data_IF_804926403199
#
_entry.id   IF_804926403199
#
_cell.length_a   1.000
_cell.length_b   1.000
_cell.length_c   1.000
_cell.angle_alpha   90.00
_cell.angle_beta   90.00
_cell.angle_gamma   90.00
#
_symmetry.space_group_name_H-M   'P 1'
#
loop_
_entity.id
_entity.type
_entity.pdbx_description
1 polymer ?
#
# COMPACT_ATOMS: atom_id res chain seq x y z
N UNK A 1 -8.85 9.84 33.90
CA UNK A 1 -9.07 10.36 32.39
C UNK A 1 -9.30 8.84 32.55
N UNK A 2 -9.87 8.90 30.71
CA UNK A 2 -10.36 8.15 30.10
C UNK A 2 -9.13 7.24 29.29
N UNK A 3 -9.62 5.87 29.16
CA UNK A 3 -8.59 4.70 28.51
C UNK A 3 -8.20 5.03 27.54
N UNK A 4 -8.52 6.21 26.34
CA UNK A 4 -8.09 6.16 25.21
C UNK A 4 -6.67 7.54 25.71
N UNK A 5 -7.29 8.36 26.34
CA UNK A 5 -5.98 9.21 26.83
C UNK A 5 -4.92 8.64 27.58
N UNK A 6 -5.46 7.71 28.13
CA UNK A 6 -3.91 6.72 28.97
C UNK A 6 -2.81 5.91 27.81
N UNK A 7 -3.43 5.73 26.82
CA UNK A 7 -2.85 5.30 25.96
C UNK A 7 -2.38 6.58 25.36
N UNK A 8 -2.44 7.31 25.50
CA UNK A 8 -2.09 8.24 24.73
C UNK A 8 -0.79 9.17 25.06
N UNK A 9 -0.94 9.33 26.41
CA UNK A 9 0.46 9.43 27.85
C UNK A 9 1.33 8.32 27.84
N UNK A 10 1.20 7.49 26.68
CA UNK A 10 2.41 6.09 27.42
C UNK A 10 4.06 6.78 26.58
N UNK A 11 4.81 6.48 27.50
CA UNK A 11 6.23 6.45 26.43
C UNK A 11 6.58 5.56 25.47
N UNK A 12 6.91 6.25 24.23
CA UNK A 12 7.21 5.13 23.72
C UNK A 12 8.61 3.88 23.89
N UNK A 13 8.09 3.03 24.04
CA UNK A 13 8.95 1.80 23.98
C UNK A 13 8.92 0.63 23.61
N UNK A 14 9.12 -0.65 24.24
CA UNK A 14 9.05 -2.22 24.06
C UNK A 14 8.25 -2.56 23.04
N UNK A 15 6.72 -2.06 23.75
CA UNK A 15 5.39 -2.17 23.29
C UNK A 15 5.31 -1.69 21.79
N UNK A 16 5.58 -0.52 21.89
CA UNK A 16 5.06 -0.24 20.70
C UNK A 16 5.98 -0.80 19.37
N UNK A 17 7.55 -0.53 19.59
CA UNK A 17 7.84 -1.12 18.34
C UNK A 17 7.44 -3.02 18.08
N UNK A 18 7.42 -3.39 18.92
CA UNK A 18 7.18 -5.12 18.98
C UNK A 18 5.59 -5.12 18.36
N UNK A 19 4.45 -3.61 18.02
CA UNK A 19 3.30 -3.59 17.47
C UNK A 19 3.52 -3.23 15.99
N UNK A 20 4.60 -2.48 16.18
CA UNK A 20 4.81 -1.61 14.60
C UNK A 20 5.44 -3.22 14.04
N UNK A 21 6.45 -3.75 14.43
CA UNK A 21 6.97 -5.14 13.81
C UNK A 21 5.61 -5.88 14.04
N UNK A 22 5.12 -6.69 14.12
CA UNK A 22 4.12 -7.54 14.35
C UNK A 22 3.37 -7.07 13.42
N UNK A 23 2.78 -5.92 13.61
CA UNK A 23 1.49 -5.34 12.25
C UNK A 23 2.30 -5.27 10.83
N UNK A 24 3.32 -4.41 10.72
CA UNK A 24 4.63 -4.35 9.84
C UNK A 24 5.11 -5.69 8.76
N UNK A 25 5.06 -6.51 9.39
CA UNK A 25 5.50 -8.37 8.71
C UNK A 25 4.12 -8.83 7.98
N UNK A 26 3.12 -8.28 9.13
CA UNK A 26 1.87 -8.61 7.90
C UNK A 26 1.83 -7.88 6.90
N UNK A 27 1.69 -6.55 7.31
CA UNK A 27 1.86 -5.72 5.86
C UNK A 27 2.78 -5.63 4.91
N UNK A 28 3.58 -6.35 4.96
CA UNK A 28 5.06 -6.99 4.13
C UNK A 28 4.55 -8.21 3.82
N UNK A 29 3.97 -9.41 4.54
CA UNK A 29 3.16 -10.32 3.63
C UNK A 29 2.23 -10.03 2.45
N UNK A 30 1.19 -9.04 2.86
CA UNK A 30 0.51 -8.36 1.75
C UNK A 30 1.62 -7.67 0.63
N UNK A 31 2.33 -6.78 0.49
CA UNK A 31 3.29 -6.66 -0.35
C UNK A 31 3.82 -7.53 -0.82
N UNK A 32 4.39 -8.45 -0.50
CA UNK A 32 5.05 -9.89 -0.67
C UNK A 32 4.22 -10.36 -2.10
N UNK A 33 2.65 -10.92 -1.47
CA UNK A 33 1.62 -11.59 -2.44
C UNK A 33 1.50 -10.55 -3.61
N UNK A 34 1.11 -9.02 -3.71
CA UNK A 34 1.29 -8.51 -4.44
C UNK A 34 2.00 -8.20 -5.71
N UNK A 35 3.29 -8.27 -4.79
CA UNK A 35 4.37 -8.39 -5.85
C UNK A 35 4.83 -10.27 -6.82
N UNK A 36 4.31 -10.75 -5.93
CA UNK A 36 4.78 -12.60 -6.63
C UNK A 36 4.45 -12.35 -7.81
N UNK A 37 2.72 -11.81 -7.88
CA UNK A 37 2.32 -11.95 -9.28
C UNK A 37 2.69 -11.29 -10.38
N UNK A 38 3.57 -10.56 -10.06
CA UNK A 38 4.42 -9.88 -11.55
C UNK A 38 5.34 -10.98 -11.91
N UNK A 39 5.69 -11.13 -11.32
CA UNK A 39 7.47 -12.96 -11.52
C UNK A 39 6.54 -13.97 -12.27
N UNK A 40 5.38 -14.51 -11.49
CA UNK A 40 4.33 -15.83 -11.75
C UNK A 40 3.98 -15.16 -13.41
N UNK A 41 3.67 -14.21 -13.31
CA UNK A 41 2.63 -14.03 -14.50
C UNK A 41 4.03 -14.26 -15.81
N UNK A 42 4.74 -13.95 -15.86
CA UNK A 42 6.00 -13.79 -16.11
C UNK A 42 6.59 -15.81 -17.07
N UNK A 43 5.97 -16.36 -16.20
CA UNK A 43 6.83 -17.19 -16.38
C UNK A 43 5.20 -18.30 -17.03
N UNK A 44 4.12 -18.13 -16.18
CA UNK A 44 2.69 -18.60 -16.27
C UNK A 44 1.95 -18.38 -17.40
N UNK A 45 2.30 -16.95 -17.80
CA UNK A 45 1.83 -16.80 -19.39
C UNK A 45 2.17 -17.59 -20.41
N UNK A 46 3.90 -17.81 -20.82
CA UNK A 46 4.36 -18.78 -21.52
C UNK A 46 3.75 -20.17 -21.74
N UNK A 47 3.61 -20.89 -20.03
CA UNK A 47 2.99 -21.98 -20.03
C UNK A 47 2.07 -22.46 -20.44
N UNK A 48 1.16 -21.77 -20.31
CA UNK A 48 -0.37 -21.18 -20.13
C UNK A 48 -0.92 -20.89 -22.21
N UNK A 49 -0.09 -20.50 -22.35
CA UNK A 49 -0.10 -19.65 -24.03
C UNK A 49 -1.39 -18.09 -23.53
N UNK A 50 -1.06 -17.31 -22.55
CA UNK A 50 -2.08 -16.65 -22.16
C UNK A 50 -2.06 -15.07 -23.50
N UNK A 51 -3.36 -15.24 -23.52
CA UNK A 51 -3.73 -13.89 -24.45
C UNK A 51 -3.04 -12.41 -23.45
N UNK A 52 -3.59 -11.39 -23.98
CA UNK A 52 -2.77 -10.10 -23.33
C UNK A 52 -3.83 -9.68 -22.63
N UNK A 53 -4.92 -9.81 -23.03
CA UNK A 53 -6.48 -10.20 -22.56
C UNK A 53 -6.14 -10.46 -20.99
N UNK A 54 -5.80 -11.93 -21.16
CA UNK A 54 -6.00 -12.81 -20.14
C UNK A 54 -4.96 -12.79 -18.89
N UNK A 55 -3.60 -11.88 -19.10
CA UNK A 55 -2.86 -11.35 -18.55
C UNK A 55 -3.84 -10.43 -17.71
N UNK A 56 -4.06 -9.13 -18.54
CA UNK A 56 -4.73 -8.17 -17.91
C UNK A 56 -5.94 -8.21 -16.91
N UNK A 57 -6.96 -9.36 -17.13
CA UNK A 57 -7.71 -9.58 -16.09
C UNK A 57 -7.44 -10.26 -14.94
N UNK A 58 -6.11 -10.97 -15.06
CA UNK A 58 -5.39 -11.88 -13.83
C UNK A 58 -4.91 -10.91 -12.76
N UNK A 59 -4.54 -10.03 -13.52
CA UNK A 59 -4.21 -8.51 -12.93
C UNK A 59 -5.10 -7.70 -11.97
N UNK A 60 -6.07 -6.97 -12.87
CA UNK A 60 -7.28 -6.66 -12.64
C UNK A 60 -8.27 -7.02 -11.67
N UNK A 61 -8.14 -8.24 -11.51
CA UNK A 61 -9.67 -8.81 -10.89
C UNK A 61 -8.76 -9.08 -9.54
N UNK A 62 -7.58 -8.82 -9.06
CA UNK A 62 -6.95 -8.76 -8.42
C UNK A 62 -7.32 -7.37 -7.81
N UNK A 63 -7.40 -6.23 -8.30
CA UNK A 63 -7.63 -4.90 -8.00
C UNK A 63 -9.21 -4.94 -7.80
N UNK A 64 -9.64 -4.89 -8.19
CA UNK A 64 -11.30 -5.09 -7.64
C UNK A 64 -11.64 -5.73 -6.37
N UNK A 65 -10.93 -6.61 -6.46
CA UNK A 65 -11.13 -7.30 -5.07
C UNK A 65 -10.61 -6.78 -4.17
N UNK A 66 -9.42 -5.81 -4.24
CA UNK A 66 -8.81 -5.11 -3.95
C UNK A 66 -9.73 -3.79 -2.88
N UNK A 67 -10.60 -3.14 -3.97
CA UNK A 67 -11.39 -2.11 -4.30
C UNK A 67 -12.78 -2.75 -3.05
N UNK A 68 -13.29 -3.93 -3.36
CA UNK A 68 -13.99 -4.67 -2.43
C UNK A 68 -14.35 -4.45 -1.15
N UNK A 69 -12.76 -5.32 -0.89
CA UNK A 69 -12.11 -5.70 0.15
C UNK A 69 -11.95 -4.48 1.45
N UNK A 70 -11.59 -3.24 0.74
CA UNK A 70 -11.29 -2.14 1.53
C UNK A 70 -12.59 -1.29 1.33
N UNK A 71 -13.45 -0.94 1.16
CA UNK A 71 -14.76 -0.86 1.32
C UNK A 71 -15.28 -1.39 2.59
N UNK A 72 -15.50 -2.67 2.18
CA UNK A 72 -15.84 -3.77 3.51
C UNK A 72 -15.24 -3.70 4.83
N UNK A 73 -14.36 -3.91 4.86
CA UNK A 73 -13.29 -4.07 5.73
C UNK A 73 -13.51 -3.06 7.22
N UNK A 74 -13.37 -1.36 6.76
CA UNK A 74 -13.76 -0.96 7.52
C UNK A 74 -14.89 -1.54 8.77
N UNK A 75 -16.05 -1.41 8.13
CA UNK A 75 -17.61 -2.00 8.57
C UNK A 75 -17.28 -3.42 9.43
N UNK A 76 -16.69 -4.41 8.49
CA UNK A 76 -16.50 -5.38 9.43
C UNK A 76 -15.42 -5.30 10.70
N UNK A 77 -14.38 -4.41 10.49
CA UNK A 77 -13.44 -3.86 11.74
C UNK A 77 -14.17 -2.97 12.70
N UNK A 78 -15.49 -2.93 12.58
CA UNK A 78 -16.18 -1.84 13.19
C UNK A 78 -17.19 -2.98 13.92
N UNK A 79 -17.71 -4.38 13.86
CA UNK A 79 -18.36 -5.26 13.96
C UNK A 79 -17.73 -6.15 14.84
N UNK A 80 -16.51 -6.63 14.02
CA UNK A 80 -15.93 -7.78 15.00
C UNK A 80 -14.90 -7.77 15.41
N UNK A 81 -13.77 -6.12 15.46
CA UNK A 81 -12.30 -5.80 15.77
C UNK A 81 -11.81 -5.54 14.97
N UNK A 82 -10.79 -4.96 15.31
CA UNK A 82 -9.26 -4.39 14.17
C UNK A 82 -8.72 -5.33 14.48
N UNK A 83 -8.19 -6.23 15.67
CA UNK A 83 -7.69 -7.40 15.24
C UNK A 83 -7.87 -8.65 14.48
N UNK A 84 -9.52 -8.86 14.94
CA UNK A 84 -10.01 -9.93 14.11
C UNK A 84 -10.04 -9.54 12.40
N UNK A 85 -10.54 -8.90 12.16
CA UNK A 85 -10.62 -8.53 10.99
C UNK A 85 -9.12 -8.63 10.34
N UNK A 86 -8.07 -7.80 10.71
CA UNK A 86 -6.66 -8.08 10.23
C UNK A 86 -6.07 -9.74 10.29
N UNK A 87 -6.42 -10.25 11.31
CA UNK A 87 -5.64 -11.81 11.11
C UNK A 87 -6.71 -12.68 9.93
N UNK A 88 -7.70 -12.34 9.86
CA UNK A 88 -8.54 -13.32 8.80
C UNK A 88 -8.44 -12.65 7.41
N UNK A 89 -8.37 -10.85 7.43
CA UNK A 89 -7.88 -10.73 5.54
C UNK A 89 -6.49 -11.54 5.10
N UNK A 90 -5.53 -11.45 6.42
CA UNK A 90 -4.58 -12.57 6.18
C UNK A 90 -4.82 -13.87 5.30
N UNK A 91 -4.97 -14.38 6.34
CA UNK A 91 -6.09 -16.08 6.07
C UNK A 91 -6.75 -16.06 5.05
N UNK A 92 -7.47 -15.54 4.85
CA UNK A 92 -8.30 -15.44 3.55
C UNK A 92 -7.21 -15.09 1.92
N UNK A 93 -6.56 -14.40 2.51
CA UNK A 93 -6.01 -14.11 1.08
C UNK A 93 -4.49 -14.89 0.81
N UNK A 94 -3.88 -15.19 1.89
CA UNK A 94 -2.80 -16.73 2.02
C UNK A 94 -3.20 -17.46 1.17
N UNK A 95 -4.42 -18.22 1.74
CA UNK A 95 -5.33 -19.70 1.40
C UNK A 95 -5.88 -19.35 -0.65
N UNK A 96 -6.26 -18.08 -0.51
CA UNK A 96 -6.84 -18.02 -1.83
C UNK A 96 -5.80 -18.19 -2.93
N UNK A 97 -4.54 -17.63 -2.49
CA UNK A 97 -3.23 -17.43 -2.74
C UNK A 97 -2.59 -18.81 -3.34
N UNK A 98 -2.45 -19.90 -1.97
CA UNK A 98 -2.20 -20.98 -2.66
C UNK A 98 -3.04 -21.77 -3.36
N UNK A 99 -4.46 -21.35 -2.98
CA UNK A 99 -5.12 -22.09 -4.16
C UNK A 99 -4.94 -21.64 -5.31
N UNK A 100 -4.59 -20.55 -5.67
CA UNK A 100 -3.82 -20.39 -7.12
C UNK A 100 -2.94 -21.30 -7.87
N UNK A 101 -2.03 -21.79 -7.00
CA UNK A 101 -1.53 -23.41 -7.44
C UNK A 101 -2.22 -24.08 -8.09
N UNK A 102 -3.23 -24.63 -7.55
CA UNK A 102 -4.16 -25.65 -8.01
C UNK A 102 -5.26 -25.35 -8.94
N UNK A 103 -5.53 -24.13 -9.32
CA UNK A 103 -6.02 -23.84 -10.38
C UNK A 103 -5.86 -24.49 -11.65
N UNK A 104 -7.41 -25.29 -11.72
CA UNK A 104 -7.04 -26.35 -13.38
C UNK A 104 -7.23 -25.25 -14.58
N UNK A 105 -7.42 -23.81 -14.38
CA UNK A 105 -7.77 -23.08 -15.86
C UNK A 105 -7.93 -21.75 -15.45
N UNK A 106 -8.06 -20.88 -16.45
CA UNK A 106 -8.19 -19.59 -16.00
C UNK A 106 -9.21 -18.98 -15.27
N UNK A 107 -10.63 -19.84 -15.52
CA UNK A 107 -11.17 -18.99 -15.05
C UNK A 107 -11.70 -18.96 -13.40
N UNK A 108 -11.05 -20.29 -12.82
CA UNK A 108 -10.39 -20.77 -11.36
C UNK A 108 -9.52 -20.10 -11.20
N UNK A 109 -8.77 -19.37 -11.73
CA UNK A 109 -7.33 -18.66 -11.49
C UNK A 109 -7.88 -17.26 -10.98
N UNK A 110 -8.98 -16.73 -12.15
CA UNK A 110 -9.32 -15.50 -12.11
C UNK A 110 -10.41 -15.18 -10.68
N UNK A 111 -11.14 -16.64 -9.89
CA UNK A 111 -11.43 -16.53 -9.31
C UNK A 111 -10.79 -16.44 -7.43
N UNK A 112 -10.14 -17.54 -7.70
CA UNK A 112 -8.61 -16.66 -6.24
C UNK A 112 -8.20 -15.85 -6.16
N UNK A 113 -7.95 -15.02 -7.40
CA UNK A 113 -7.30 -14.19 -7.69
C UNK A 113 -8.25 -12.80 -6.97
N UNK A 114 -9.75 -12.98 -7.26
CA UNK A 114 -10.71 -11.87 -6.70
C UNK A 114 -10.38 -12.14 -4.99
N UNK A 115 -10.45 -13.24 -4.81
CA UNK A 115 -10.69 -13.70 -2.68
C UNK A 115 -9.40 -13.68 -2.75
N UNK A 116 -8.34 -13.39 -3.45
CA UNK A 116 -6.69 -13.02 -2.56
C UNK A 116 -6.85 -10.88 -2.59
N UNK A 117 -7.42 -10.35 -4.05
CA UNK A 117 -7.80 -9.22 -3.71
C UNK A 117 -9.03 -8.84 -2.77
N UNK A 118 -9.73 -9.63 -2.29
CA UNK A 118 -11.09 -9.00 -1.00
C UNK A 118 -9.93 -9.22 0.14
N UNK A 119 -9.03 -10.44 0.32
CA UNK A 119 -8.00 -9.81 1.55
C UNK A 119 -7.01 -8.69 1.57
N UNK A 120 -6.75 -8.57 0.40
CA UNK A 120 -5.54 -7.66 0.78
C UNK A 120 -6.03 -5.99 0.80
N UNK A 121 -7.32 -5.96 -0.07
CA UNK A 121 -7.61 -5.00 0.08
C UNK A 121 -8.26 -3.97 1.42
N UNK A 122 -8.55 -5.77 2.65
CA UNK A 122 -8.80 -4.90 3.71
C UNK A 122 -7.74 -4.71 4.91
N UNK A 123 -7.19 -5.28 4.46
CA UNK A 123 -5.43 -5.05 5.14
C UNK A 123 -4.71 -3.71 5.58
N UNK A 124 -4.45 -2.96 4.68
CA UNK A 124 -4.18 -1.60 5.31
C UNK A 124 -4.91 -0.65 5.96
N UNK A 125 -6.23 -0.17 5.69
CA UNK A 125 -6.81 0.53 6.66
C UNK A 125 -6.58 -0.13 7.87
N UNK A 126 -6.63 -1.32 8.62
CA UNK A 126 -6.90 -1.77 9.72
C UNK A 126 -5.55 -1.68 9.92
N UNK A 127 -4.68 -2.20 9.71
CA UNK A 127 -3.04 -1.63 9.87
C UNK A 127 -2.77 -0.98 10.65
N UNK A 128 -3.40 0.46 9.86
CA UNK A 128 -2.89 1.81 9.84
C UNK A 128 -3.79 2.47 10.92
N UNK A 129 -5.34 1.72 11.31
CA UNK A 129 -6.17 1.99 12.41
C UNK A 129 -5.57 1.37 13.54
N UNK A 130 -5.33 -0.04 13.93
CA UNK A 130 -4.64 -0.21 14.70
C UNK A 130 -3.19 0.22 15.51
N UNK A 131 -2.07 0.43 14.52
CA UNK A 131 -1.12 1.35 14.82
C UNK A 131 -1.43 2.86 15.36
N UNK A 132 -2.22 3.47 14.81
CA UNK A 132 -2.87 4.73 14.83
C UNK A 132 -3.35 4.82 16.34
N UNK A 133 -4.33 3.96 17.04
CA UNK A 133 -4.50 3.90 18.17
C UNK A 133 -4.04 3.43 19.36
N UNK A 134 -2.67 2.82 19.17
CA UNK A 134 -1.43 2.51 20.36
C UNK A 134 -0.86 3.53 20.01
N UNK A 135 -0.61 4.15 19.45
CA UNK A 135 0.68 5.19 19.14
C UNK A 135 0.43 6.47 19.51
N UNK A 136 1.04 7.41 20.33
CA UNK A 136 1.07 8.32 21.08
C UNK A 136 0.61 9.76 19.51
N UNK A 137 0.17 10.63 19.91
CA UNK A 137 -0.18 11.49 18.86
C UNK A 137 1.44 12.67 17.86
N UNK A 138 2.26 12.51 18.62
CA UNK A 138 3.04 13.85 18.66
C UNK A 138 3.96 12.46 17.62
N UNK A 139 4.13 11.52 17.70
CA UNK A 139 4.97 10.11 17.12
C UNK A 139 4.75 9.45 15.87
N UNK A 140 3.11 9.17 16.08
CA UNK A 140 2.05 8.66 15.29
C UNK A 140 2.25 8.45 13.87
N UNK A 141 2.84 9.93 13.03
CA UNK A 141 3.10 9.88 11.52
C UNK A 141 4.16 9.30 11.25
N UNK A 142 5.37 9.09 12.31
CA UNK A 142 6.58 8.66 11.86
C UNK A 142 6.46 6.88 12.17
N UNK A 143 5.66 6.39 13.10
CA UNK A 143 5.11 5.35 12.99
C UNK A 143 4.03 4.30 11.62
N UNK A 144 3.97 5.73 11.07
CA UNK A 144 3.21 5.09 10.03
C UNK A 144 3.73 5.07 8.82
N UNK A 145 5.13 6.05 8.58
CA UNK A 145 5.87 6.19 7.41
C UNK A 145 6.90 5.14 7.96
N UNK A 146 7.27 4.22 8.73
CA UNK A 146 7.63 3.04 9.34
C UNK A 146 6.99 1.80 8.64
N UNK A 147 5.43 2.14 8.87
CA UNK A 147 5.07 0.71 8.83
C UNK A 147 4.67 0.69 7.34
N UNK A 148 4.51 1.92 6.63
CA UNK A 148 4.92 1.58 5.27
C UNK A 148 5.75 1.26 5.03
N UNK A 149 7.23 1.45 5.56
CA UNK A 149 8.51 1.03 4.69
C UNK A 149 8.40 -0.42 4.44
N UNK A 150 7.48 -1.03 5.58
CA UNK A 150 7.51 -2.65 5.19
C UNK A 150 6.75 -3.15 3.76
N UNK A 151 6.06 -2.08 2.74
CA UNK A 151 6.19 -2.45 1.62
C UNK A 151 6.96 -2.52 0.51
N UNK A 152 8.25 -2.24 0.64
CA UNK A 152 9.66 -2.20 0.00
C UNK A 152 9.92 -3.67 0.69
N UNK A 153 10.22 -4.20 1.48
CA UNK A 153 10.55 -5.03 2.11
C UNK A 153 9.54 -6.36 1.60
N UNK A 154 8.58 -6.53 0.85
CA UNK A 154 7.44 -7.14 0.61
C UNK A 154 8.07 -7.41 -0.36
N UNK A 155 8.03 -6.63 -1.46
CA UNK A 155 8.62 -6.25 -2.74
C UNK A 155 9.52 -7.23 -2.90
N UNK A 156 10.99 -6.91 -2.02
CA UNK A 156 12.07 -7.78 -2.07
C UNK A 156 11.86 -8.89 -1.55
N UNK A 157 11.10 -9.68 -1.27
CA UNK A 157 10.72 -10.77 -0.27
C UNK A 157 10.39 -11.49 -1.68
N UNK A 158 9.48 -10.93 -2.19
CA UNK A 158 8.66 -11.33 -3.62
C UNK A 158 9.43 -11.77 -4.82
N UNK A 159 10.66 -10.41 -5.00
CA UNK A 159 11.38 -10.82 -6.14
C UNK A 159 12.79 -11.97 -5.60
N UNK A 160 12.91 -11.95 -4.59
CA UNK A 160 13.55 -13.27 -3.86
C UNK A 160 13.52 -14.11 -3.99
N UNK A 161 12.07 -14.62 -3.35
CA UNK A 161 11.49 -16.09 -3.56
C UNK A 161 11.14 -16.52 -5.24
N UNK A 162 10.90 -15.57 -6.20
CA UNK A 162 10.46 -15.78 -7.48
C UNK A 162 12.10 -15.99 -8.10
N UNK A 163 13.00 -15.18 -8.12
CA UNK A 163 14.39 -15.42 -8.00
C UNK A 163 14.50 -17.03 -8.08
N UNK A 164 14.58 -17.52 -6.46
CA UNK A 164 15.50 -19.23 -6.43
C UNK A 164 14.13 -19.60 -6.55
N UNK A 165 12.71 -19.58 -6.91
CA UNK A 165 11.50 -20.76 -7.02
C UNK A 165 11.42 -21.12 -8.19
N UNK A 166 10.57 -19.92 -8.90
CA UNK A 166 10.53 -20.33 -10.39
C UNK A 166 11.40 -20.91 -11.14
N UNK A 167 12.33 -20.64 -11.14
CA UNK A 167 13.91 -21.50 -12.30
C UNK A 167 13.41 -23.20 -12.18
N UNK A 168 13.74 -23.49 -10.54
CA UNK A 168 13.66 -24.79 -10.44
C UNK A 168 12.54 -25.84 -9.79
N UNK A 169 11.49 -25.03 -9.36
CA UNK A 169 10.46 -25.21 -9.05
C UNK A 169 8.98 -24.57 -9.47
N UNK A 170 9.05 -23.84 -10.55
CA UNK A 170 7.70 -23.43 -11.28
C UNK A 170 7.09 -22.33 -10.28
N UNK A 171 6.46 -21.71 -11.06
CA UNK A 171 5.77 -20.75 -10.77
C UNK A 171 4.31 -21.45 -9.48
N UNK A 172 4.12 -22.76 -9.48
CA UNK A 172 2.59 -23.26 -8.60
C UNK A 172 3.71 -23.29 -7.40
N UNK A 173 4.96 -22.99 -7.30
CA UNK A 173 5.80 -23.63 -5.92
C UNK A 173 5.76 -21.90 -4.96
N UNK A 174 6.00 -21.17 -6.05
CA UNK A 174 5.70 -19.78 -5.56
C UNK A 174 4.32 -19.12 -5.22
N UNK A 175 3.23 -19.50 -5.69
CA UNK A 175 1.82 -19.06 -5.16
C UNK A 175 1.81 -20.15 -3.64
N UNK A 176 2.04 -21.16 -3.56
CA UNK A 176 2.10 -22.24 -2.01
C UNK A 176 2.94 -21.40 -0.93
N UNK A 177 4.25 -20.92 -1.56
CA UNK A 177 5.18 -19.77 -0.79
C UNK A 177 4.00 -18.54 -0.13
N UNK A 178 3.56 -17.93 -0.90
CA UNK A 178 2.57 -17.22 -1.14
C UNK A 178 1.27 -17.49 0.39
N UNK A 179 1.20 -18.85 0.22
CA UNK A 179 -0.08 -19.32 1.53
C UNK A 179 0.62 -19.42 3.02
N UNK A 180 2.24 -19.52 2.94
CA UNK A 180 2.46 -19.32 4.37
C UNK A 180 2.00 -18.51 5.58
N UNK A 181 1.80 -17.14 4.88
CA UNK A 181 1.82 -16.13 5.56
C UNK A 181 0.29 -16.76 6.52
N UNK A 182 -0.66 -17.25 6.09
CA UNK A 182 -1.90 -17.42 6.93
C UNK A 182 -1.41 -18.09 8.35
N UNK A 183 -0.59 -18.88 8.44
CA UNK A 183 0.30 -18.66 9.95
C UNK A 183 0.82 -17.99 10.52
N UNK A 184 1.20 -16.78 10.00
CA UNK A 184 1.41 -15.67 10.75
C UNK A 184 0.12 -14.92 11.00
N UNK A 185 -0.42 -15.37 10.81
CA UNK A 185 -2.09 -15.11 11.93
C UNK A 185 -2.18 -15.57 13.44
N UNK A 186 -1.51 -16.56 13.88
CA UNK A 186 -1.59 -16.94 15.01
C UNK A 186 -0.61 -15.93 15.81
N UNK A 187 0.38 -15.40 15.23
CA UNK A 187 1.23 -14.23 15.56
C UNK A 187 0.41 -13.44 15.67
N UNK A 188 -0.21 -12.83 14.89
CA UNK A 188 -0.87 -11.40 15.07
C UNK A 188 -2.02 -12.00 15.85
N UNK A 189 -2.80 -12.91 16.13
CA UNK A 189 -3.67 -13.58 17.44
C UNK A 189 -2.95 -13.66 18.70
N UNK A 190 -1.73 -13.49 19.13
CA UNK A 190 -1.40 -13.39 20.50
C UNK A 190 -0.65 -12.64 20.73
N UNK A 191 -0.12 -11.86 19.58
CA UNK A 191 0.76 -10.18 20.00
C UNK A 191 -0.20 -8.86 20.07
N UNK A 192 -0.71 -9.03 18.78
CA UNK A 192 -1.92 -7.99 18.87
C UNK A 192 -2.92 -7.36 19.60
N UNK A 193 -2.72 -6.95 20.77
CA UNK A 193 -4.14 -6.37 21.42
C UNK A 193 -5.29 -5.59 20.34
N UNK A 194 -6.76 -6.42 20.90
CA UNK A 194 -7.26 -5.52 20.24
C UNK A 194 -7.91 -4.08 20.59
N UNK A 195 -8.30 -3.61 19.85
CA UNK A 195 -8.50 -1.82 19.74
C UNK A 195 -9.14 -1.34 20.95
N UNK A 196 -9.22 -0.54 21.70
CA UNK A 196 -9.75 -0.21 23.21
C UNK A 196 -10.72 0.73 22.78
N UNK A 197 -10.61 1.75 21.64
CA UNK A 197 -12.02 2.10 21.31
C UNK A 197 -12.85 1.35 20.73
N UNK A 198 -12.67 0.32 20.23
CA UNK A 198 -13.49 -0.97 19.52
C UNK A 198 -14.11 -2.07 20.65
N UNK A 199 -13.28 -2.44 21.99
CA UNK A 199 -14.12 -2.42 22.64
C UNK A 199 -14.72 -1.48 24.02
N UNK A 200 -14.79 -0.46 23.65
CA UNK A 200 -15.66 0.86 24.63
C UNK A 200 -16.68 1.07 24.00
N UNK A 201 -16.80 0.91 22.77
CA UNK A 201 -17.70 0.92 21.76
C UNK A 201 -18.82 -0.15 21.93
N UNK A 202 -18.34 -1.62 22.03
CA UNK A 202 -19.48 -2.33 22.45
C UNK A 202 -19.84 -2.93 23.99
N UNK A 203 -19.38 -1.68 24.47
CA UNK A 203 -19.63 -1.65 26.00
C UNK A 203 -18.51 -2.72 26.83
N UNK A 204 -17.09 -2.86 26.18
CA UNK A 204 -16.57 -4.20 27.18
C UNK A 204 -15.46 -3.43 27.80
N UNK A 205 -16.13 -2.80 28.67
CA UNK A 205 -14.93 -1.85 29.34
C UNK A 205 -14.41 -2.63 30.52
N UNK A 206 -14.57 -3.47 30.83
CA UNK A 206 -13.98 -4.67 31.52
C UNK A 206 -12.26 -4.77 31.30
N UNK A 207 -12.71 -5.45 30.15
CA UNK A 207 -11.69 -5.92 28.85
C UNK A 207 -10.41 -4.70 28.10
N UNK A 208 -11.27 -3.49 27.90
CA UNK A 208 -10.43 -2.17 27.92
C UNK A 208 -9.64 -1.80 28.61
N UNK A 209 -10.07 -1.95 29.77
CA UNK A 209 -9.21 -1.34 31.15
C UNK A 209 -8.17 -1.78 31.59
N UNK A 210 -8.51 -4.19 32.10
CA UNK A 210 -7.32 -4.41 31.92
C UNK A 210 -6.68 -4.52 30.95
N UNK A 211 -6.94 -4.37 29.49
CA UNK A 211 -5.84 -4.06 28.15
C UNK A 211 -5.19 -3.23 28.71
N UNK A 212 -5.44 -1.76 29.16
CA UNK A 212 -4.92 -0.72 29.31
C UNK A 212 -3.64 -1.07 30.46
N UNK A 213 -4.03 -1.25 31.53
CA UNK A 213 -3.49 -1.67 32.41
C UNK A 213 -2.17 -2.65 31.94
N UNK A 214 -2.64 -3.60 31.80
CA UNK A 214 -1.51 -4.66 31.10
C UNK A 214 -0.44 -3.93 30.11
N UNK A 215 -1.02 -3.29 28.99
CA UNK A 215 -0.42 -1.83 28.35
C UNK A 215 0.66 -0.92 29.62
N UNK A 216 0.11 0.00 30.29
CA UNK A 216 0.78 0.48 30.87
C UNK A 216 1.99 -0.12 31.81
N UNK A 217 1.45 -1.42 32.54
CA UNK A 217 2.44 -2.57 33.01
C UNK A 217 3.70 -2.57 31.96
N UNK A 218 3.87 -2.93 31.11
CA UNK A 218 4.81 -3.18 29.94
C UNK A 218 5.35 -1.97 29.65
N UNK A 219 4.91 -0.90 30.04
CA UNK A 219 5.34 0.27 29.32
C UNK A 219 6.17 0.67 30.80
N UNK A 220 6.19 0.05 31.81
CA UNK A 220 6.64 0.52 33.13
C UNK A 220 6.26 1.86 33.71
N UNK A 221 4.68 2.26 33.43
CA UNK A 221 3.88 3.37 33.79
C UNK A 221 2.94 3.06 34.91
N UNK A 222 3.11 3.88 36.19
CA UNK A 222 1.84 3.40 36.34
C UNK A 222 0.88 3.56 36.88
N UNK A 223 0.13 2.39 37.15
CA UNK A 223 -1.06 1.79 37.10
C UNK A 223 -2.51 2.54 37.09
N UNK A 224 -2.95 3.12 36.47
CA UNK A 224 -4.22 3.92 36.54
C UNK A 224 -5.72 2.91 37.57
N UNK A 225 -5.61 2.70 38.49
CA UNK A 225 -6.90 1.46 39.01
C UNK A 225 -8.60 2.22 38.20
N UNK A 226 -8.73 3.61 38.42
CA UNK A 226 -10.19 4.22 38.18
C UNK A 226 -9.97 4.54 36.62
N UNK A 227 -11.12 4.31 36.21
CA UNK A 227 -11.42 5.03 35.17
C UNK A 227 -12.47 5.52 34.69
N UNK A 228 -12.45 6.83 34.01
CA UNK A 228 -14.12 7.00 33.43
C UNK A 228 -14.27 6.66 32.45
N UNK A 229 -15.53 7.00 32.13
CA UNK A 229 -16.13 6.33 30.65
C UNK A 229 -16.77 7.53 30.01
N UNK A 230 -15.91 7.95 29.50
CA UNK A 230 -16.47 9.04 27.90
C UNK A 230 -17.09 8.30 27.22
N UNK A 231 -18.09 8.94 27.11
CA UNK A 231 -19.05 8.79 25.41
C UNK A 231 -17.90 8.58 24.39
N UNK A 232 -17.64 7.90 23.70
CA UNK A 232 -17.01 8.27 22.21
C UNK A 232 -17.85 9.12 21.85
N UNK A 233 -17.32 9.84 21.05
CA UNK A 233 -17.89 11.50 20.51
C UNK A 233 -18.93 10.77 19.31
N UNK A 234 -20.01 11.33 19.17
CA UNK A 234 -21.20 11.02 18.18
C UNK A 234 -19.93 10.89 16.83
N UNK A 235 -20.27 10.14 15.92
CA UNK A 235 -19.59 10.11 14.49
C UNK A 235 -20.67 10.94 13.70
N UNK A 236 -20.40 12.12 13.86
CA UNK A 236 -21.14 13.34 12.64
C UNK A 236 -20.94 12.67 11.19
N UNK A 237 -22.48 12.49 10.74
CA UNK A 237 -22.48 11.84 9.81
C UNK A 237 -21.69 12.74 8.45
N UNK A 238 -20.88 11.84 7.96
CA UNK A 238 -20.12 12.67 7.15
C UNK A 238 -20.59 12.86 5.52
N UNK A 239 -20.84 13.78 4.93
CA UNK A 239 -21.49 13.43 3.46
C UNK A 239 -20.55 13.64 2.39
N UNK A 240 -19.98 12.92 1.44
CA UNK A 240 -19.63 13.30 0.38
C UNK A 240 -19.93 14.23 -0.37
N UNK A 241 -20.93 14.84 -0.51
CA UNK A 241 -20.81 16.22 -0.78
C UNK A 241 -20.02 17.16 -0.45
N UNK A 242 -19.55 17.30 1.07
CA UNK A 242 -18.51 18.03 2.02
C UNK A 242 -17.00 17.97 0.86
N UNK A 243 -17.19 16.85 0.51
CA UNK A 243 -15.70 16.78 -0.01
C UNK A 243 -15.52 17.81 -0.95
N UNK A 244 -16.98 18.18 -2.35
CA UNK A 244 -17.01 18.57 -3.17
C UNK A 244 -17.24 20.25 -2.68
N UNK A 245 -17.31 20.65 -1.50
CA UNK A 245 -17.64 22.19 -1.22
C UNK A 245 -17.07 22.74 -1.25
N UNK A 246 -16.52 24.04 -1.50
CA UNK A 246 -15.60 25.22 -1.24
C UNK A 246 -14.19 24.76 -2.28
N UNK A 247 -13.33 24.64 -1.16
CA UNK A 247 -11.92 24.46 -1.31
C UNK A 247 -11.63 23.06 -1.36
N UNK A 248 -12.35 22.44 -0.78
CA UNK A 248 -11.97 21.17 -0.87
C UNK A 248 -12.56 20.21 -2.41
N UNK A 249 -13.33 20.91 -2.84
CA UNK A 249 -13.52 20.61 -4.23
C UNK A 249 -12.31 20.17 -5.49
N UNK A 250 -11.53 21.52 -5.41
CA UNK A 250 -10.28 21.61 -6.09
C UNK A 250 -9.03 20.64 -5.33
N UNK A 251 -8.81 20.63 -3.66
CA UNK A 251 -7.58 20.04 -3.36
C UNK A 251 -8.71 18.00 -3.79
N UNK A 252 -10.03 17.83 -3.45
CA UNK A 252 -10.03 16.53 -3.82
C UNK A 252 -10.04 16.19 -5.08
N UNK A 253 -10.46 16.72 -6.35
CA UNK A 253 -10.13 16.83 -7.36
C UNK A 253 -8.62 16.54 -7.88
N UNK A 254 -7.69 17.30 -7.36
CA UNK A 254 -5.96 17.24 -7.69
C UNK A 254 -5.63 15.86 -6.53
N UNK A 255 -6.27 15.16 -5.57
CA UNK A 255 -5.70 14.32 -4.80
C UNK A 255 -6.23 12.87 -5.61
N UNK A 256 -7.46 13.10 -6.50
CA UNK A 256 -8.07 12.11 -7.28
C UNK A 256 -6.92 11.86 -8.61
N UNK A 257 -6.86 12.66 -9.04
CA UNK A 257 -6.17 13.37 -9.90
C UNK A 257 -4.94 12.55 -9.74
N UNK A 258 -4.33 12.25 -8.60
CA UNK A 258 -2.60 12.13 -8.22
C UNK A 258 -2.69 10.56 -7.88
N UNK A 259 -3.75 10.60 -7.05
CA UNK A 259 -3.75 9.07 -6.45
C UNK A 259 -3.91 7.62 -7.96
N UNK A 260 -4.75 8.44 -8.43
CA UNK A 260 -5.07 7.66 -9.93
C UNK A 260 -3.76 7.39 -10.50
N UNK A 261 -2.99 8.71 -10.96
CA UNK A 261 -1.83 8.51 -12.02
C UNK A 261 -0.48 8.15 -11.49
N UNK A 262 -0.36 8.35 -10.06
CA UNK A 262 0.51 6.78 -9.33
C UNK A 262 0.47 5.63 -9.33
N UNK A 263 -0.73 5.33 -8.73
CA UNK A 263 -1.42 4.04 -8.62
C UNK A 263 -0.84 3.30 -10.13
N UNK A 264 -1.59 3.99 -11.29
CA UNK A 264 -1.98 3.62 -12.53
C UNK A 264 -0.44 3.32 -12.98
N UNK A 265 0.71 4.34 -12.69
CA UNK A 265 1.96 4.10 -13.00
C UNK A 265 2.57 3.10 -12.23
N UNK A 266 2.51 3.67 -11.12
CA UNK A 266 3.73 2.30 -10.13
C UNK A 266 2.78 0.70 -10.71
N UNK A 267 1.76 -0.01 -10.31
CA UNK A 267 1.06 -1.02 -10.52
C UNK A 267 1.83 -1.88 -12.35
N UNK A 268 1.21 -0.45 -13.30
CA UNK A 268 1.34 -0.79 -14.57
C UNK A 268 3.52 -0.86 -14.93
N UNK A 269 3.74 -0.28 -14.23
CA UNK A 269 4.92 -0.76 -14.06
C UNK A 269 5.88 -1.84 -13.34
N UNK A 270 5.59 -1.68 -12.35
CA UNK A 270 6.66 -2.72 -11.34
C UNK A 270 5.74 -4.23 -11.33
N UNK A 271 4.30 -4.06 -11.93
CA UNK A 271 3.57 -5.70 -12.52
C UNK A 271 3.98 -6.16 -13.57
N UNK A 272 4.50 -5.43 -14.51
CA UNK A 272 4.83 -6.12 -15.56
C UNK A 272 6.42 -5.94 -15.99
N UNK A 273 7.15 -5.19 -15.13
CA UNK A 273 8.77 -5.03 -15.87
C UNK A 273 9.04 -6.33 -15.70
N UNK A 274 9.12 -7.42 -15.23
CA UNK A 274 9.71 -9.08 -15.44
C UNK A 274 9.03 -9.21 -17.04
N UNK A 275 8.12 -8.98 -16.84
CA UNK A 275 7.17 -9.64 -18.56
C UNK A 275 7.79 -8.42 -19.63
N UNK A 276 8.11 -7.61 -19.26
CA UNK A 276 8.38 -6.02 -20.12
C UNK A 276 10.02 -6.88 -20.66
N UNK A 277 10.25 -7.17 -19.84
CA UNK A 277 12.02 -7.37 -19.94
C UNK A 277 12.33 -8.89 -20.75
N UNK A 278 11.48 -9.58 -20.37
CA UNK A 278 11.38 -10.82 -20.71
C UNK A 278 11.06 -10.63 -22.69
N UNK A 279 10.23 -9.94 -22.38
CA UNK A 279 10.14 -9.27 -24.07
C UNK A 279 11.22 -8.89 -25.14
N UNK A 280 11.45 -8.24 -24.36
CA UNK A 280 12.95 -7.75 -24.86
C UNK A 280 14.12 -8.24 -24.85
N UNK A 281 13.94 -9.63 -25.26
CA UNK A 281 14.46 -10.77 -25.13
C UNK A 281 15.70 -10.99 -23.96
N UNK A 282 15.63 -10.44 -22.67
CA UNK A 282 15.84 -10.89 -21.55
C UNK A 282 16.11 -12.33 -21.20
N UNK A 283 16.46 -13.37 -20.57
CA UNK A 283 16.11 -14.44 -19.77
C UNK A 283 15.25 -14.50 -18.38
N UNK A 284 14.29 -14.90 -18.22
CA UNK A 284 13.62 -15.08 -17.17
C UNK A 284 14.26 -14.51 -15.86
N UNK A 285 15.46 -15.28 -15.39
CA UNK A 285 16.50 -15.12 -14.39
C UNK A 285 16.90 -13.93 -14.50
N UNK A 286 17.78 -13.41 -15.40
CA UNK A 286 17.97 -11.84 -15.80
C UNK A 286 17.21 -10.78 -15.64
N UNK A 287 15.80 -11.34 -15.93
CA UNK A 287 14.41 -10.21 -15.70
C UNK A 287 14.47 -9.86 -14.08
N UNK A 288 14.60 -10.96 -13.63
CA UNK A 288 14.64 -11.13 -12.09
C UNK A 288 15.48 -10.11 -11.31
N UNK A 289 16.85 -10.99 -11.99
CA UNK A 289 17.54 -10.00 -11.35
C UNK A 289 17.76 -8.28 -11.38
N UNK A 290 17.54 -8.33 -12.80
CA UNK A 290 17.12 -6.71 -13.20
C UNK A 290 16.29 -5.55 -12.22
N UNK A 291 15.15 -6.98 -12.01
CA UNK A 291 14.05 -6.01 -10.79
C UNK A 291 14.40 -5.61 -9.93
N UNK A 292 15.08 -7.10 -8.86
CA UNK A 292 15.50 -7.30 -7.53
C UNK A 292 16.67 -5.99 -7.16
N UNK A 293 17.49 -5.88 -8.41
CA UNK A 293 18.58 -4.15 -8.22
C UNK A 293 17.51 -3.43 -8.01
N UNK A 294 16.57 -3.25 -9.29
CA UNK A 294 15.69 -1.99 -9.12
C UNK A 294 14.66 -1.70 -7.87
N UNK A 295 14.15 -2.62 -7.08
CA UNK A 295 13.42 -3.00 -5.90
C UNK A 295 14.59 -2.48 -4.98
N UNK A 296 15.33 -2.63 -4.67
CA UNK A 296 16.57 -2.22 -3.53
C UNK A 296 16.76 -0.64 -3.89
N UNK A 297 17.00 -0.55 -4.99
CA UNK A 297 16.85 1.09 -4.94
C UNK A 297 15.11 1.95 -4.39
N UNK A 298 14.67 1.08 -3.89
CA UNK A 298 13.34 1.80 -3.79
C UNK A 298 13.57 2.49 -2.33
N UNK A 299 14.24 0.88 -1.59
CA UNK A 299 14.09 1.62 -0.07
C UNK A 299 14.93 3.23 0.32
N UNK A 300 16.33 3.39 -0.36
CA UNK A 300 16.81 4.74 0.20
C UNK A 300 16.09 5.82 -0.27
N UNK A 301 14.94 5.45 -1.35
CA UNK A 301 13.86 6.34 -2.24
C UNK A 301 13.45 7.26 -1.13
N UNK A 302 13.05 5.84 -0.02
CA UNK A 302 11.66 6.69 1.13
C UNK A 302 12.52 7.64 2.45
N UNK A 303 13.81 6.96 2.53
CA UNK A 303 14.74 7.64 3.25
C UNK A 303 15.22 9.22 2.98
N UNK A 304 15.11 9.48 1.73
CA UNK A 304 15.53 10.42 0.97
C UNK A 304 14.34 11.54 1.54
N UNK A 305 13.06 11.17 0.93
CA UNK A 305 12.08 11.68 0.75
C UNK A 305 11.70 11.88 2.41
N UNK A 306 11.59 11.67 2.77
CA UNK A 306 11.30 11.24 4.20
C UNK A 306 12.23 12.80 5.06
N UNK A 307 13.50 12.84 4.26
CA UNK A 307 14.15 13.95 4.70
C UNK A 307 14.07 15.54 3.61
N UNK A 308 13.81 15.36 2.36
CA UNK A 308 13.19 15.73 1.74
C UNK A 308 11.93 17.37 1.85
N UNK A 309 10.48 16.47 2.58
CA UNK A 309 9.99 16.60 3.08
C UNK A 309 9.66 17.49 4.26
N UNK A 310 11.13 17.82 4.69
CA UNK A 310 11.28 18.62 6.10
C UNK A 310 11.33 19.77 5.77
N UNK A 311 12.63 19.77 4.28
CA UNK A 311 13.41 20.54 4.18
C UNK A 311 12.35 21.42 3.14
N UNK A 312 12.33 21.07 2.29
CA UNK A 312 11.27 21.38 1.32
C UNK A 312 10.05 21.64 1.51
N UNK A 313 9.32 20.89 1.90
CA UNK A 313 7.89 20.88 2.17
C UNK A 313 7.11 19.93 1.06
N UNK A 314 6.14 19.24 1.26
CA UNK A 314 5.41 18.08 0.70
C UNK A 314 5.21 18.11 -0.47
N UNK A 315 4.36 19.67 -1.23
CA UNK A 315 4.17 20.10 -2.39
C UNK A 315 5.44 19.86 -3.24
N UNK A 316 6.83 20.60 -3.08
CA UNK A 316 7.54 20.61 -3.75
C UNK A 316 8.25 19.02 -3.81
N UNK A 317 8.82 18.68 -2.71
CA UNK A 317 8.88 16.81 -2.88
C UNK A 317 8.27 16.12 -3.63
N UNK A 318 7.33 15.91 -3.57
CA UNK A 318 6.22 15.10 -4.49
C UNK A 318 6.33 15.47 -5.40
N UNK A 319 5.93 17.02 -6.17
CA UNK A 319 6.03 17.02 -7.66
C UNK A 319 7.58 16.71 -8.04
N UNK A 320 8.78 17.36 -7.55
CA UNK A 320 10.27 16.86 -7.76
C UNK A 320 10.56 15.36 -7.55
N UNK A 321 9.81 14.29 -7.07
CA UNK A 321 9.77 12.90 -7.25
C UNK A 321 9.39 12.35 -8.41
N UNK A 322 8.13 13.03 -8.83
CA UNK A 322 7.29 12.54 -9.63
C UNK A 322 7.51 12.83 -11.02
N UNK A 323 8.31 14.14 -11.31
CA UNK A 323 9.10 14.91 -12.38
C UNK A 323 10.26 14.01 -12.79
N UNK A 324 11.22 13.29 -11.76
CA UNK A 324 12.01 12.68 -11.55
C UNK A 324 12.02 11.61 -12.10
N UNK A 325 10.44 10.84 -11.52
CA UNK A 325 10.33 9.26 -12.00
C UNK A 325 9.78 9.38 -13.33
N UNK A 326 8.90 10.04 -13.85
CA UNK A 326 8.69 10.43 -15.45
C UNK A 326 9.93 10.55 -16.20
N UNK A 327 10.98 11.70 -15.87
CA UNK A 327 12.29 11.54 -16.86
C UNK A 327 12.53 10.15 -16.95
N UNK A 328 13.15 9.27 -15.46
CA UNK A 328 13.39 8.05 -15.45
C UNK A 328 12.70 7.26 -16.39
N UNK A 329 11.54 6.93 -16.30
CA UNK A 329 10.60 6.06 -17.14
C UNK A 329 10.99 6.39 -18.33
N UNK A 330 11.12 7.69 -19.06
CA UNK A 330 11.19 8.34 -20.46
C UNK A 330 12.66 7.39 -20.86
N UNK A 331 14.00 7.79 -20.10
CA UNK A 331 15.02 6.89 -20.51
C UNK A 331 15.45 5.68 -20.38
N UNK A 332 14.35 4.83 -19.43
CA UNK A 332 14.09 3.51 -19.77
C UNK A 332 13.59 3.00 -20.34
N UNK A 333 12.82 3.32 -21.21
CA UNK A 333 11.89 3.13 -22.41
C UNK A 333 12.56 3.13 -23.73
N UNK A 334 13.68 4.19 -23.04
CA UNK A 334 14.64 4.20 -24.78
C UNK A 334 15.94 3.36 -24.36
N UNK A 335 16.05 2.73 -23.40
CA UNK A 335 17.29 2.17 -22.79
C UNK A 335 17.81 1.05 -24.38
N UNK A 336 19.07 0.79 -24.60
CA UNK A 336 19.46 0.15 -25.73
C UNK A 336 20.36 -1.14 -25.01
N UNK A 337 20.79 -0.94 -23.82
CA UNK A 337 21.83 -1.35 -23.06
C UNK A 337 21.35 -1.93 -21.63
N UNK A 338 21.65 -3.29 -21.25
CA UNK A 338 21.30 -3.52 -19.79
C UNK A 338 22.00 -2.55 -18.74
N UNK A 339 22.71 -1.86 -18.50
CA UNK A 339 23.70 -0.78 -18.16
C UNK A 339 22.28 0.95 -17.65
N UNK A 340 22.01 0.57 -19.00
CA UNK A 340 20.92 1.95 -19.12
C UNK A 340 19.93 1.78 -18.49
N UNK A 341 19.23 0.03 -18.72
CA UNK A 341 18.32 -0.47 -18.20
C UNK A 341 18.41 -0.75 -16.42
N UNK A 342 18.97 -1.05 -15.89
CA UNK A 342 19.52 -0.95 -14.56
C UNK A 342 19.76 0.64 -14.35
N UNK A 343 20.56 1.48 -14.13
CA UNK A 343 20.83 3.05 -13.70
C UNK A 343 19.02 3.29 -14.05
N UNK A 344 18.67 3.45 -14.88
CA UNK A 344 17.42 4.33 -14.99
C UNK A 344 16.44 3.79 -14.54
N UNK A 345 16.42 2.32 -14.18
CA UNK A 345 15.06 1.86 -13.70
C UNK A 345 15.40 1.83 -11.99
N UNK A 346 16.81 1.76 -11.71
CA UNK A 346 17.27 2.47 -10.41
C UNK A 346 16.37 3.84 -9.91
N UNK A 347 16.77 4.96 -10.59
CA UNK A 347 16.63 5.86 -10.66
C UNK A 347 14.82 6.02 -10.21
N UNK A 348 13.93 5.24 -11.62
CA UNK A 348 12.67 5.38 -11.26
C UNK A 348 12.19 4.74 -10.41
N UNK A 349 12.64 3.53 -9.80
CA UNK A 349 12.17 3.15 -8.14
C UNK A 349 12.31 3.61 -7.27
N UNK A 350 13.19 4.24 -7.31
CA UNK A 350 13.90 5.33 -6.11
C UNK A 350 13.11 6.49 -6.23
N UNK A 351 12.45 7.40 -7.14
CA UNK A 351 11.86 8.22 -7.12
C UNK A 351 10.58 8.15 -7.03
N UNK A 352 9.97 7.11 -7.51
CA UNK A 352 8.55 6.30 -7.32
C UNK A 352 8.18 6.33 -6.27
N UNK A 353 8.68 5.20 -5.18
CA UNK A 353 8.44 4.24 -3.90
C UNK A 353 9.04 5.83 -3.12
N UNK A 354 10.29 6.75 -3.24
CA UNK A 354 9.97 7.83 -2.55
C UNK A 354 8.70 8.96 -2.50
N UNK A 355 8.28 9.34 -4.00
CA UNK A 355 6.86 9.79 -3.74
C UNK A 355 5.55 9.54 -3.17
N UNK A 356 5.58 8.00 -2.87
CA UNK A 356 4.71 7.31 -2.22
C UNK A 356 4.72 7.75 -0.81
N UNK A 357 5.79 7.65 0.02
CA UNK A 357 6.04 8.36 0.65
C UNK A 357 5.38 9.54 1.67
N UNK A 358 5.75 10.62 0.28
CA UNK A 358 5.01 11.36 1.03
C UNK A 358 3.80 12.59 0.11
N UNK A 359 2.70 10.84 -1.07
CA UNK A 359 1.33 11.01 -0.80
C UNK A 359 0.76 10.52 0.01
N UNK A 360 1.35 9.76 0.92
CA UNK A 360 0.79 9.36 2.49
C UNK A 360 0.77 10.76 3.18
N UNK A 361 1.99 11.34 3.28
CA UNK A 361 1.91 12.21 4.39
C UNK A 361 1.21 13.46 3.94
N UNK A 362 1.22 13.64 2.43
CA UNK A 362 0.34 15.12 2.01
C UNK A 362 -1.16 14.71 1.96
N UNK A 363 -1.53 13.63 1.52
CA UNK A 363 -2.79 13.42 1.23
C UNK A 363 -3.77 13.59 2.44
N UNK A 364 -4.01 13.18 4.18
CA UNK A 364 -4.52 13.67 4.74
C UNK A 364 -4.43 15.37 5.55
N UNK A 365 -2.90 15.12 5.23
CA UNK A 365 -3.10 16.99 5.29
C UNK A 365 -3.59 18.14 4.52
N UNK A 366 -4.38 17.81 3.46
CA UNK A 366 -5.28 18.34 2.65
C UNK A 366 -6.63 18.54 3.35
N UNK A 367 -6.76 17.67 4.34
CA UNK A 367 -8.79 17.67 4.72
C UNK A 367 -8.08 18.33 6.19
N UNK A 368 -9.00 18.98 6.96
CA UNK A 368 -9.38 19.26 7.89
C UNK A 368 -9.60 18.14 8.65
N UNK A 369 -9.58 17.84 10.36
CA UNK A 369 -9.79 16.97 11.14
C UNK A 369 -10.89 15.54 10.82
N UNK A 370 -12.09 16.55 10.89
CA UNK A 370 -13.65 16.05 10.91
C UNK A 370 -13.67 15.17 9.19
N UNK A 371 -13.46 15.61 8.03
CA UNK A 371 -13.28 14.83 6.71
C UNK A 371 -12.02 14.38 6.54
N UNK A 372 -10.90 14.39 7.17
CA UNK A 372 -9.54 13.55 6.85
C UNK A 372 -10.00 12.47 6.45
N UNK A 373 -10.05 11.61 7.32
CA UNK A 373 -9.87 10.17 7.16
C UNK A 373 -11.04 9.72 6.04
N UNK A 374 -12.25 10.11 5.85
CA UNK A 374 -12.93 10.12 4.62
C UNK A 374 -12.61 10.44 3.42
N UNK A 375 -11.88 12.04 3.33
CA UNK A 375 -11.31 12.70 2.21
C UNK A 375 -9.95 11.29 1.72
N UNK A 376 -9.49 10.55 3.04
CA UNK A 376 -7.77 10.25 1.90
C UNK A 376 -8.55 8.48 1.82
N UNK A 377 -9.61 8.36 1.89
CA UNK A 377 -9.92 6.95 1.66
C UNK A 377 -10.77 6.75 0.01
N UNK A 378 -11.47 7.61 0.20
CA UNK A 378 -12.10 7.89 -1.63
C UNK A 378 -10.83 8.53 -2.37
N UNK A 379 -9.62 9.36 -2.01
CA UNK A 379 -8.54 9.23 -2.98
C UNK A 379 -7.94 8.10 -2.89
N UNK A 380 -7.26 7.01 -1.78
CA UNK A 380 -7.11 6.03 -2.07
C UNK A 380 -8.18 4.56 -3.06
N UNK A 381 -9.27 4.79 -3.12
CA UNK A 381 -10.35 4.04 -3.89
C UNK A 381 -10.43 4.61 -5.27
N UNK A 382 -9.66 5.98 -5.85
CA UNK A 382 -10.34 6.56 -6.95
C UNK A 382 -8.55 5.93 -7.14
N UNK A 383 -7.49 5.68 -6.62
CA UNK A 383 -6.40 5.44 -7.10
C UNK A 383 -6.66 3.56 -7.58
N UNK A 384 -7.28 2.87 -7.03
CA UNK A 384 -7.49 1.46 -7.02
C UNK A 384 -8.22 1.31 -8.63
N UNK A 385 -8.60 2.17 -8.83
CA UNK A 385 -9.35 2.60 -10.19
C UNK A 385 -8.15 2.53 -11.62
N UNK A 386 -7.28 3.05 -11.03
CA UNK A 386 -5.78 3.40 -11.97
C UNK A 386 -5.78 2.14 -12.01
N UNK A 387 -4.87 1.62 -10.73
CA UNK A 387 -4.37 0.18 -11.06
C UNK A 387 -5.54 -1.36 -11.32
N UNK A 388 -6.65 -1.21 -11.52
CA UNK A 388 -7.56 -2.20 -12.11
C UNK A 388 -7.06 -1.27 -14.02
N UNK A 389 -7.28 0.05 -14.46
CA UNK A 389 -6.75 0.31 -15.88
C UNK A 389 -5.42 0.18 -16.27
N UNK A 390 -4.42 0.10 -15.37
CA UNK A 390 -3.09 0.10 -15.77
C UNK A 390 -2.69 -1.31 -16.67
N UNK A 391 -3.21 -2.11 -16.29
CA UNK A 391 -2.91 -3.47 -16.86
C UNK A 391 -3.38 -3.92 -18.31
N UNK A 392 -4.49 -3.09 -18.68
CA UNK A 392 -5.31 -3.43 -20.10
C UNK A 392 -4.36 -2.29 -21.32
N UNK A 393 -3.79 -1.26 -20.36
CA UNK A 393 -3.36 0.21 -21.03
C UNK A 393 -1.92 -0.56 -21.75
N UNK A 394 -1.16 -1.34 -20.75
CA UNK A 394 0.45 -1.89 -20.94
C UNK A 394 -0.08 -3.13 -21.96
N UNK A 395 -1.00 -3.55 -21.64
CA UNK A 395 -0.77 -5.10 -22.91
C UNK A 395 -1.58 -4.43 -24.04
N UNK A 396 -2.27 -3.33 -24.54
CA UNK A 396 -2.90 -3.27 -25.33
C UNK A 396 -1.55 -2.17 -26.27
N UNK A 397 -0.44 -1.50 -25.23
CA UNK A 397 0.37 -0.75 -25.66
C UNK A 397 1.29 -1.80 -26.53
N UNK A 398 1.53 -2.96 -25.41
CA UNK A 398 3.04 -3.70 -25.73
C UNK A 398 2.80 -4.90 -27.34
N UNK A 399 1.19 -4.98 -27.79
CA UNK A 399 0.90 -5.32 -29.05
C UNK A 399 1.19 -4.27 -29.91
N UNK A 400 1.75 -2.87 -30.40
CA UNK A 400 2.36 -2.55 -30.69
C UNK A 400 3.70 -2.16 -31.37
N UNK A 401 4.42 -1.99 -32.59
CA UNK A 401 5.61 -2.42 -32.83
C UNK A 401 6.29 -0.85 -31.99
N UNK A 402 7.33 -1.41 -31.52
CA UNK A 402 8.14 -0.60 -30.57
C UNK A 402 7.39 -0.68 -28.68
N UNK A 403 6.09 -1.49 -28.46
CA UNK A 403 5.47 -1.55 -27.61
C UNK A 403 6.13 -1.20 -25.58
N UNK A 404 7.36 -1.86 -25.84
CA UNK A 404 8.39 -1.38 -24.83
C UNK A 404 8.34 0.28 -24.30
N UNK A 405 8.92 0.81 -25.46
CA UNK A 405 8.93 2.20 -25.76
C UNK A 405 7.87 3.46 -25.35
N UNK A 406 6.50 2.30 -26.10
CA UNK A 406 5.68 3.21 -26.22
C UNK A 406 4.71 3.35 -24.70
N UNK A 407 4.86 2.03 -23.72
CA UNK A 407 4.81 1.61 -22.46
C UNK A 407 5.06 3.11 -21.31
N UNK A 408 6.30 3.02 -21.48
CA UNK A 408 7.32 3.75 -20.85
C UNK A 408 6.84 5.32 -21.12
N UNK A 409 6.39 5.30 -22.54
CA UNK A 409 6.24 7.21 -22.69
C UNK A 409 4.94 7.64 -22.57
N UNK A 410 3.65 6.41 -22.35
CA UNK A 410 2.51 6.33 -21.61
C UNK A 410 2.58 7.02 -20.22
N UNK A 411 3.50 6.12 -19.46
CA UNK A 411 3.69 6.32 -17.92
C UNK A 411 4.28 7.86 -17.94
N UNK A 412 5.66 8.17 -18.79
CA UNK A 412 5.91 9.34 -18.56
C UNK A 412 4.92 10.62 -18.43
N UNK A 413 3.77 10.53 -19.74
CA UNK A 413 2.62 11.49 -20.01
C UNK A 413 2.17 11.67 -18.80
N UNK A 414 1.76 10.31 -17.65
CA UNK A 414 0.78 10.72 -17.01
C UNK A 414 1.58 10.85 -15.88
N UNK A 415 3.16 10.66 -15.46
CA UNK A 415 3.86 11.56 -14.15
C UNK A 415 3.93 12.82 -14.52
N UNK A 416 4.44 13.34 -16.06
CA UNK A 416 4.65 14.42 -16.10
C UNK A 416 2.75 15.11 -15.92
N UNK A 417 1.61 14.72 -16.52
CA UNK A 417 0.48 15.29 -16.08
C UNK A 417 0.41 15.47 -14.62
N UNK A 418 0.46 14.25 -13.53
CA UNK A 418 0.31 14.20 -12.24
C UNK A 418 1.46 15.42 -11.14
N UNK A 419 2.74 15.36 -12.18
CA UNK A 419 3.59 16.31 -11.72
C UNK A 419 2.97 17.78 -11.47
N UNK A 420 2.47 18.23 -12.96
CA UNK A 420 1.46 19.45 -12.99
C UNK A 420 0.12 19.53 -12.58
N UNK A 421 -0.15 18.85 -12.11
CA UNK A 421 -1.76 18.93 -11.62
C UNK A 421 -1.14 18.84 -10.01
N UNK A 422 0.08 18.66 -9.41
CA UNK A 422 0.57 19.24 -8.07
C UNK A 422 0.96 20.48 -7.86
N UNK A 423 1.58 21.22 -8.80
CA UNK A 423 2.33 22.29 -9.20
C UNK A 423 1.12 23.05 -9.36
N UNK A 424 0.40 23.19 -10.27
CA UNK A 424 -0.95 23.91 -10.63
C UNK A 424 -1.83 23.91 -9.31
N UNK A 425 -2.31 22.96 -9.11
CA UNK A 425 -3.45 22.58 -7.85
C UNK A 425 -3.19 22.56 -6.40
N UNK A 426 -1.97 21.70 -6.15
CA UNK A 426 -1.10 21.53 -5.03
C UNK A 426 -1.24 23.19 -3.80
N UNK A 427 -1.76 22.69 -2.77
CA UNK A 427 -0.89 23.39 -1.67
C UNK A 427 -0.02 22.80 -0.47
N UNK A 428 0.64 23.89 -0.54
CA UNK A 428 1.95 23.56 0.42
C UNK A 428 1.39 23.41 1.57
N UNK A 429 1.57 22.38 2.61
CA UNK A 429 1.25 22.43 3.77
C UNK A 429 2.09 22.15 4.97
N UNK A 430 3.74 22.55 4.84
CA UNK A 430 4.29 22.48 5.52
C UNK A 430 4.42 23.48 6.70
N UNK A 431 4.53 23.92 8.16
CA UNK A 431 4.31 24.51 8.66
C UNK A 431 3.02 25.39 8.56
N UNK A 432 2.17 24.79 8.32
CA UNK A 432 0.68 24.90 8.67
C UNK A 432 0.20 23.80 9.66
N UNK A 433 -0.73 24.79 10.98
CA UNK A 433 -1.97 23.93 11.38
C UNK A 433 -2.58 23.28 10.42
N UNK A 434 -3.32 21.74 11.18
CA UNK A 434 -4.58 21.55 10.56
C UNK A 434 -5.73 21.73 10.77
N UNK A 435 -5.55 23.26 11.91
CA UNK A 435 -6.82 23.39 11.68
C UNK A 435 -6.99 25.26 10.61
N UNK A 436 -5.62 25.24 10.75
CA UNK A 436 -5.46 27.01 9.30
C UNK A 436 -5.88 26.33 8.20
N UNK A 437 -5.61 24.56 7.70
CA UNK A 437 -6.01 24.37 6.36
C UNK A 437 -7.53 24.34 6.15
N UNK A 438 -8.55 24.61 7.32
CA UNK A 438 -9.95 24.27 6.87
C UNK A 438 -10.51 25.99 6.85
N UNK A 439 -9.49 26.93 6.79
CA UNK A 439 -9.79 28.25 6.87
C UNK A 439 -9.37 28.66 5.59
#
# INVERSE_FOLDING_TARGET
>A
MDLVSRIQRLPIGKFHYTLLWVIGLGWMFDAMDTGLISFILAKMAEDWAMTPDDKSWVVSIGFIGMAIGAVCSGGLADRWGRKTVFASTLVIYSLATAACAFAPNLTWLLVFRFIVGLGLGGQLPVAVTLVSEYIPAHVRGRFIVLLESFWGLGWLVAALVSRFIIPDFGWHATFLIGGIPALYALVIWKMVPESVPYLINRGRFEEAHALVKKIEAKCGVEVIEIFQVKPVAEKHDISFSQLWSGIFARRTLMLWLIWFGIVFSYYGIFTWLPSLLVKEGYTIVQSFEYVLVMILAQLPGYLVAAWLVEKLGRKATLAGFIGMCALSAYFFGQSDNVTQIVVWGCLMSFFNLGAWGVLYTYTPEQYPANIRAFGSGWAGAIGRIGGIFAPFAVTHMMVLDHGFSYVFMMFTAVLIAVALIILVLGEETKGKTLESIGL
#
